data_IF_500120619172
#
_entry.id   IF_500120619172
#
_cell.length_a   1.000
_cell.length_b   1.000
_cell.length_c   1.000
_cell.angle_alpha   90.00
_cell.angle_beta   90.00
_cell.angle_gamma   90.00
#
_symmetry.space_group_name_H-M   'P 1'
#
loop_
_entity.id
_entity.type
_entity.pdbx_description
1 polymer ?
#
# COMPACT_ATOMS: atom_id res chain seq x y z
N UNK A 1 0.10 22.19 -2.77
CA UNK A 1 -1.28 22.92 -2.62
C UNK A 1 -2.14 21.61 -2.72
N UNK A 2 -3.52 21.96 -1.61
CA UNK A 2 -4.29 20.80 -1.66
C UNK A 2 -5.27 21.09 -2.75
N UNK A 3 -5.69 20.04 -3.26
CA UNK A 3 -7.01 20.35 -4.46
C UNK A 3 -8.19 20.02 -3.61
N UNK A 4 -9.35 20.96 -4.02
CA UNK A 4 -10.43 21.16 -3.25
C UNK A 4 -11.26 20.04 -3.26
N UNK A 5 -11.13 19.41 -4.36
CA UNK A 5 -12.28 18.05 -4.51
C UNK A 5 -11.28 16.94 -3.38
N UNK A 6 -9.99 16.62 -2.54
CA UNK A 6 -9.47 16.04 -1.52
C UNK A 6 -10.07 16.60 -0.62
N UNK A 7 -11.29 16.36 -0.23
CA UNK A 7 -12.32 16.42 1.60
C UNK A 7 -11.64 16.09 2.07
N UNK A 8 -11.00 14.89 2.22
CA UNK A 8 -9.69 14.46 3.65
C UNK A 8 -9.11 15.29 3.79
N UNK A 9 -7.87 15.82 2.68
CA UNK A 9 -7.08 16.41 3.09
C UNK A 9 -7.50 18.25 3.41
N UNK A 10 -8.50 18.89 3.10
CA UNK A 10 -8.83 19.98 3.37
C UNK A 10 -9.36 19.73 5.00
N UNK A 11 -10.02 18.72 5.09
CA UNK A 11 -10.93 18.97 6.84
C UNK A 11 -9.36 18.24 7.45
N UNK A 12 -8.47 17.77 7.15
CA UNK A 12 -7.14 17.60 8.10
C UNK A 12 -6.50 18.71 8.31
N UNK A 13 -6.52 19.65 6.93
CA UNK A 13 -5.80 21.27 6.86
C UNK A 13 -6.78 22.11 8.05
N UNK A 14 -7.72 22.22 8.41
CA UNK A 14 -8.86 22.70 8.98
C UNK A 14 -8.35 22.10 10.35
N UNK A 15 -8.74 20.89 10.70
CA UNK A 15 -8.46 20.60 11.94
C UNK A 15 -7.49 21.01 12.50
N UNK A 16 -6.55 20.90 11.80
CA UNK A 16 -5.08 21.34 12.61
C UNK A 16 -4.89 22.84 12.62
N UNK A 17 -5.27 24.04 11.58
CA UNK A 17 -5.66 25.11 11.94
C UNK A 17 -6.18 25.20 13.12
N UNK A 18 -7.39 24.63 13.42
CA UNK A 18 -8.96 25.30 14.63
C UNK A 18 -8.26 25.05 16.15
N UNK A 19 -7.30 23.72 15.70
CA UNK A 19 -6.42 22.80 16.94
C UNK A 19 -5.28 23.96 17.88
N UNK A 20 -4.35 24.18 16.89
CA UNK A 20 -2.93 25.08 16.91
C UNK A 20 -3.13 26.53 16.79
N UNK A 21 -3.88 26.99 16.24
CA UNK A 21 -4.00 28.70 14.97
C UNK A 21 -2.93 28.71 14.09
N UNK A 22 -2.32 27.03 13.56
CA UNK A 22 -1.39 27.51 12.79
C UNK A 22 -1.36 26.69 11.34
N UNK A 23 -1.47 27.44 10.39
CA UNK A 23 -1.69 26.46 8.91
C UNK A 23 -0.89 24.98 9.00
N UNK A 24 -1.52 24.06 8.80
CA UNK A 24 -0.39 22.91 8.56
C UNK A 24 0.36 22.83 7.64
N UNK A 25 0.58 23.92 6.77
CA UNK A 25 1.84 24.14 5.90
C UNK A 25 3.10 24.28 6.82
N UNK A 26 2.78 25.25 7.56
CA UNK A 26 3.92 25.76 8.39
C UNK A 26 4.40 24.86 9.24
N UNK A 27 3.81 23.54 9.89
CA UNK A 27 3.80 22.98 11.14
C UNK A 27 4.64 21.81 10.21
N UNK A 28 4.57 21.76 8.93
CA UNK A 28 5.03 20.66 7.82
C UNK A 28 6.39 20.77 7.48
N UNK A 29 7.16 21.09 8.60
CA UNK A 29 8.85 21.04 8.52
C UNK A 29 9.30 19.70 7.89
N UNK A 30 10.15 19.28 7.74
CA UNK A 30 10.63 18.16 7.19
C UNK A 30 11.71 18.49 8.25
N UNK A 31 11.84 17.68 8.96
CA UNK A 31 12.83 17.44 9.65
C UNK A 31 13.36 16.07 9.41
N UNK A 32 14.91 15.78 8.93
CA UNK A 32 15.28 14.42 8.80
C UNK A 32 15.30 13.47 10.19
N UNK A 33 15.32 12.29 10.10
CA UNK A 33 15.72 11.61 10.98
C UNK A 33 17.33 11.57 11.42
N UNK A 34 17.43 11.54 12.77
CA UNK A 34 18.78 12.13 13.44
C UNK A 34 19.71 10.60 12.82
N UNK A 35 19.81 9.86 11.70
CA UNK A 35 19.88 8.80 11.29
C UNK A 35 20.25 8.78 9.75
N UNK A 36 21.48 8.50 9.23
CA UNK A 36 21.75 7.79 7.69
C UNK A 36 20.51 6.81 7.01
N UNK A 37 20.00 7.33 5.71
CA UNK A 37 18.89 6.35 5.42
C UNK A 37 19.33 5.82 4.02
N UNK A 38 18.91 4.67 3.85
CA UNK A 38 19.56 3.69 2.78
C UNK A 38 18.41 3.06 2.21
N UNK A 39 17.51 3.26 1.25
CA UNK A 39 16.94 2.86 0.40
C UNK A 39 16.39 1.98 -0.68
N UNK A 40 16.20 0.81 -0.27
CA UNK A 40 16.50 -0.16 -0.95
C UNK A 40 15.12 -0.85 -2.14
N UNK A 41 14.90 -0.67 -3.21
CA UNK A 41 13.84 -0.62 -3.91
C UNK A 41 13.74 -2.09 -4.96
N UNK A 42 13.09 -3.20 -4.53
CA UNK A 42 12.86 -4.59 -5.78
C UNK A 42 12.11 -3.81 -6.86
N UNK A 43 12.19 -4.24 -7.55
CA UNK A 43 11.56 -3.64 -8.98
C UNK A 43 11.79 -4.91 -10.18
N UNK A 44 10.61 -5.51 -10.98
CA UNK A 44 10.42 -6.36 -11.56
C UNK A 44 9.26 -5.64 -12.83
N UNK A 45 9.46 -6.47 -14.07
CA UNK A 45 8.55 -6.40 -14.84
C UNK A 45 7.37 -6.70 -14.78
N UNK A 46 6.02 -5.43 -15.26
CA UNK A 46 4.83 -5.21 -14.68
C UNK A 46 4.14 -5.86 -14.87
N UNK A 47 4.14 -6.69 -16.27
CA UNK A 47 3.19 -8.06 -16.47
C UNK A 47 3.39 -9.38 -15.43
N UNK A 48 5.15 -9.25 -15.24
CA UNK A 48 5.06 -10.41 -14.07
C UNK A 48 4.19 -9.95 -12.64
N UNK A 49 4.72 -8.94 -12.22
CA UNK A 49 4.15 -8.27 -11.16
C UNK A 49 2.91 -8.68 -10.84
N UNK A 50 2.13 -8.04 -12.05
CA UNK A 50 0.83 -8.49 -12.29
C UNK A 50 0.25 -9.96 -11.89
N UNK A 51 0.84 -10.71 -12.76
CA UNK A 51 0.65 -11.86 -12.67
C UNK A 51 0.76 -13.01 -11.35
N UNK A 52 1.99 -12.37 -10.85
CA UNK A 52 2.52 -12.57 -9.03
C UNK A 52 1.15 -12.31 -8.16
N UNK A 53 0.72 -11.24 -8.68
CA UNK A 53 -0.20 -10.77 -7.67
C UNK A 53 -1.79 -11.26 -7.75
N UNK A 54 -2.01 -11.34 -9.26
CA UNK A 54 -3.34 -12.34 -9.27
C UNK A 54 -2.73 -13.97 -9.05
N UNK A 55 -1.86 -14.40 -9.29
CA UNK A 55 -1.65 -15.73 -8.79
C UNK A 55 -1.94 -15.82 -6.87
N UNK A 56 -1.26 -14.62 -6.40
CA UNK A 56 -1.02 -14.36 -4.81
C UNK A 56 -2.24 -14.23 -4.43
N UNK A 57 -3.31 -13.66 -5.22
CA UNK A 57 -4.99 -13.59 -4.68
C UNK A 57 -5.47 -14.86 -5.34
N UNK A 58 -5.27 -15.86 -5.51
CA UNK A 58 -6.05 -17.31 -6.06
C UNK A 58 -5.20 -17.78 -4.04
N UNK A 59 -4.14 -18.09 -4.26
CA UNK A 59 -3.56 -18.61 -3.05
C UNK A 59 -3.66 -18.01 -1.70
N UNK A 60 -4.38 -17.19 -1.67
CA UNK A 60 -4.94 -16.44 -0.37
C UNK A 60 -6.44 -17.30 -0.33
N UNK A 61 -7.11 -16.88 -1.17
CA UNK A 61 -8.04 -17.52 -1.07
C UNK A 61 -7.92 -19.08 -0.50
N UNK A 62 -7.16 -19.85 -1.48
CA UNK A 62 -7.02 -21.31 -1.02
C UNK A 62 -6.90 -21.27 0.42
N UNK A 63 -6.21 -20.30 0.76
CA UNK A 63 -5.71 -20.30 2.10
C UNK A 63 -6.69 -19.95 3.72
N UNK A 64 -7.71 -19.95 2.75
CA UNK A 64 -8.94 -19.79 3.75
C UNK A 64 -9.23 -17.73 4.15
N UNK A 65 -8.80 -17.17 3.05
CA UNK A 65 -8.87 -15.53 3.13
C UNK A 65 -10.70 -15.21 2.89
N UNK A 66 -11.30 -15.80 2.29
CA UNK A 66 -12.72 -15.38 2.35
C UNK A 66 -13.43 -15.92 4.18
N UNK A 67 -12.85 -16.97 4.87
CA UNK A 67 -13.34 -17.39 5.83
C UNK A 67 -12.73 -16.36 7.02
N UNK A 68 -11.21 -15.60 6.87
CA UNK A 68 -10.83 -14.97 7.47
C UNK A 68 -12.06 -13.25 7.34
N UNK A 69 -12.39 -12.79 6.25
CA UNK A 69 -12.96 -12.06 6.31
C UNK A 69 -14.66 -11.95 6.80
N UNK A 70 -15.09 -13.09 7.03
CA UNK A 70 -16.35 -13.37 7.25
C UNK A 70 -16.29 -13.70 8.72
N UNK A 71 -15.02 -14.24 9.71
CA UNK A 71 -14.91 -13.91 10.78
C UNK A 71 -14.82 -12.61 11.36
N UNK A 72 -13.81 -11.65 10.64
CA UNK A 72 -13.92 -10.44 10.67
C UNK A 72 -15.37 -9.83 10.87
N UNK A 73 -16.23 -9.70 10.33
CA UNK A 73 -17.29 -9.41 10.40
C UNK A 73 -18.20 -10.28 10.92
N UNK A 74 -18.75 -11.35 11.65
CA UNK A 74 -19.22 -11.82 12.82
C UNK A 74 -18.81 -11.41 14.08
N UNK A 75 -17.12 -11.10 13.86
CA UNK A 75 -16.92 -10.39 15.08
C UNK A 75 -17.40 -9.02 15.72
N UNK A 76 -18.12 -8.50 14.49
CA UNK A 76 -18.79 -6.90 14.45
C UNK A 76 -17.63 -5.77 14.13
N UNK A 77 -16.90 -5.94 13.27
CA UNK A 77 -15.77 -5.18 12.80
C UNK A 77 -16.57 -4.79 11.17
N UNK A 78 -16.57 -3.53 11.35
CA UNK A 78 -17.60 -3.23 10.04
C UNK A 78 -16.47 -2.78 9.04
N UNK A 79 -16.99 -3.30 7.91
CA UNK A 79 -16.65 -2.73 6.45
C UNK A 79 -15.86 -1.59 6.33
N UNK A 80 -16.21 -0.70 6.58
CA UNK A 80 -15.57 0.65 6.88
C UNK A 80 -14.84 1.38 7.60
N UNK A 81 -14.10 0.35 8.48
CA UNK A 81 -13.20 0.16 9.04
C UNK A 81 -11.59 0.73 8.45
N UNK A 82 -11.22 1.34 8.44
CA UNK A 82 -9.71 1.21 8.03
C UNK A 82 -8.61 0.36 7.28
N UNK A 83 -8.72 -0.75 8.60
CA UNK A 83 -8.36 -2.15 8.44
C UNK A 83 -9.02 -2.61 7.43
N UNK A 84 -10.32 -2.95 7.23
CA UNK A 84 -11.16 -3.25 6.19
C UNK A 84 -11.48 -2.52 5.23
N UNK A 85 -10.89 -1.77 4.44
CA UNK A 85 -11.06 -1.01 4.08
C UNK A 85 -9.20 -1.30 2.86
N UNK A 86 -8.69 -2.34 3.35
CA UNK A 86 -7.45 -3.24 2.47
C UNK A 86 -8.02 -3.87 1.32
N UNK A 87 -7.32 -4.22 0.80
CA UNK A 87 -7.43 -4.47 -0.90
C UNK A 87 -7.67 -5.67 -0.47
N UNK A 88 -8.84 -6.59 -1.21
CA UNK A 88 -8.73 -7.78 -0.89
C UNK A 88 -10.26 -7.87 0.18
N UNK A 89 -10.26 -7.29 1.67
CA UNK A 89 -11.16 -7.16 3.02
C UNK A 89 -12.17 -6.49 2.11
N UNK A 90 -12.29 -5.12 1.55
CA UNK A 90 -13.40 -4.23 0.98
C UNK A 90 -14.16 -5.08 0.11
N UNK A 91 -13.69 -5.71 -0.90
CA UNK A 91 -14.31 -6.47 -2.05
C UNK A 91 -15.03 -8.06 -1.60
N UNK A 92 -14.14 -8.40 -0.46
CA UNK A 92 -14.68 -9.51 -0.09
C UNK A 92 -15.97 -9.87 0.87
N UNK A 93 -15.78 -8.30 1.60
CA UNK A 93 -17.15 -8.09 2.78
C UNK A 93 -18.03 -7.83 1.99
N UNK A 94 -17.96 -7.05 0.59
CA UNK A 94 -19.10 -7.01 0.11
C UNK A 94 -19.68 -8.07 -0.69
N UNK A 95 -19.03 -9.25 -1.06
CA UNK A 95 -19.31 -10.19 -1.22
C UNK A 95 -20.27 -10.88 -0.24
N UNK A 96 -19.89 -11.13 1.06
CA UNK A 96 -20.62 -11.78 2.17
C UNK A 96 -21.78 -11.06 2.72
N UNK A 97 -21.72 -9.77 2.31
CA UNK A 97 -23.12 -8.94 1.97
C UNK A 97 -23.98 -9.06 1.09
N UNK A 98 -23.71 -10.00 0.27
CA UNK A 98 -24.60 -10.12 -1.11
C UNK A 98 -24.64 -8.88 -2.06
N UNK A 99 -23.75 -8.36 -2.13
CA UNK A 99 -23.24 -6.84 -2.87
C UNK A 99 -22.84 -7.21 -4.18
N UNK A 100 -21.74 -8.36 -4.35
CA UNK A 100 -21.55 -9.12 -5.68
C UNK A 100 -21.30 -10.63 -5.19
N UNK A 101 -21.40 -11.23 -6.56
CA UNK A 101 -21.07 -12.63 -6.86
C UNK A 101 -19.34 -12.86 -6.14
N UNK A 102 -19.18 -13.77 -5.54
CA UNK A 102 -17.61 -14.07 -5.12
C UNK A 102 -16.64 -13.77 -6.45
N UNK A 103 -17.34 -14.09 -7.51
CA UNK A 103 -16.15 -14.08 -8.70
C UNK A 103 -16.03 -12.32 -9.22
N UNK A 104 -17.16 -11.76 -8.96
CA UNK A 104 -17.06 -10.17 -9.39
C UNK A 104 -16.32 -9.62 -8.65
N UNK A 105 -16.13 -10.50 -6.71
CA UNK A 105 -15.58 -9.38 -5.71
C UNK A 105 -13.68 -9.94 -6.20
N UNK A 106 -13.34 -11.23 -6.86
CA UNK A 106 -11.89 -11.47 -6.93
C UNK A 106 -11.71 -10.07 -8.09
N UNK A 107 -12.79 -10.23 -9.66
CA UNK A 107 -12.38 -9.36 -9.85
C UNK A 107 -12.04 -8.31 -9.56
N UNK A 108 -12.58 -7.40 -8.80
CA UNK A 108 -12.42 -6.24 -8.54
C UNK A 108 -11.13 -6.41 -7.40
N UNK A 109 -11.08 -7.55 -6.40
CA UNK A 109 -10.17 -7.29 -6.12
C UNK A 109 -8.15 -7.09 -7.11
N UNK A 110 -8.78 -7.86 -8.07
CA UNK A 110 -7.85 -8.11 -9.29
C UNK A 110 -7.38 -6.16 -9.47
N UNK A 111 -8.56 -5.65 -10.21
CA UNK A 111 -8.46 -4.39 -10.64
C UNK A 111 -7.22 -3.64 -9.43
N UNK A 112 -8.27 -3.81 -8.67
CA UNK A 112 -8.03 -3.07 -7.35
C UNK A 112 -6.42 -2.86 -6.75
N UNK A 113 -6.12 -4.32 -6.51
CA UNK A 113 -4.32 -4.56 -6.75
C UNK A 113 -3.74 -4.06 -7.79
N UNK A 114 -3.91 -4.30 -9.44
CA UNK A 114 -3.54 -3.68 -10.40
C UNK A 114 -3.47 -2.24 -10.64
N UNK A 115 -4.72 -1.70 -9.92
CA UNK A 115 -4.27 0.00 -9.74
C UNK A 115 -3.29 0.66 -8.50
N UNK A 116 -3.14 -0.36 -7.77
CA UNK A 116 -2.45 -0.33 -6.19
C UNK A 116 -0.86 -0.28 -6.95
N UNK A 117 -0.64 -0.97 -7.97
CA UNK A 117 0.84 -1.60 -8.29
C UNK A 117 1.24 -0.36 -9.41
N UNK A 118 0.41 0.13 -9.74
CA UNK A 118 0.37 1.46 -10.61
C UNK A 118 0.85 2.73 -9.76
N UNK A 119 0.16 2.92 -8.62
CA UNK A 119 -0.13 3.58 -8.15
C UNK A 119 1.12 3.90 -6.88
N UNK A 120 2.16 2.71 -6.66
CA UNK A 120 3.40 2.63 -6.17
C UNK A 120 4.07 3.24 -7.22
N UNK A 121 4.12 2.44 -8.35
CA UNK A 121 4.97 2.70 -9.30
C UNK A 121 5.62 4.14 -9.50
N UNK A 122 4.35 4.95 -9.99
CA UNK A 122 4.00 6.21 -10.07
C UNK A 122 5.09 6.77 -8.97
N UNK A 123 4.58 6.74 -7.49
CA UNK A 123 5.06 7.36 -6.34
C UNK A 123 6.45 7.16 -6.20
N UNK A 124 6.99 5.58 -6.86
CA UNK A 124 8.60 5.60 -6.32
C UNK A 124 9.23 6.62 -7.68
N UNK A 125 8.76 6.66 -8.87
CA UNK A 125 9.09 7.16 -9.82
C UNK A 125 9.57 8.44 -9.57
N UNK A 126 8.27 9.27 -8.71
CA UNK A 126 8.55 10.68 -8.45
C UNK A 126 9.22 10.67 -7.02
N UNK A 127 9.56 10.05 -6.34
CA UNK A 127 10.26 10.03 -5.41
C UNK A 127 12.16 8.79 -5.16
N UNK A 128 12.47 8.86 -5.92
CA UNK A 128 13.31 7.90 -6.65
C UNK A 128 15.26 8.93 -6.13
N UNK A 129 14.30 9.62 -5.12
CA UNK A 129 15.99 10.21 -4.18
C UNK A 129 17.14 9.65 -4.30
N UNK A 130 17.86 8.18 -4.67
CA UNK A 130 18.62 7.61 -4.01
C UNK A 130 18.03 6.04 -3.75
N UNK A 131 17.16 5.66 -4.05
CA UNK A 131 16.48 4.20 -3.47
C UNK A 131 17.84 3.18 -4.80
N UNK A 132 18.11 2.35 -4.24
CA UNK A 132 19.40 1.60 -4.48
C UNK A 132 17.91 0.38 -5.14
N UNK A 133 17.98 0.42 -6.58
CA UNK A 133 16.51 -0.31 -7.42
C UNK A 133 17.32 -2.19 -8.08
N UNK A 134 16.95 -2.78 -7.20
CA UNK A 134 17.53 -4.96 -7.63
C UNK A 134 16.03 -5.17 -8.06
N UNK A 135 16.72 -5.94 -9.31
CA UNK A 135 15.41 -6.44 -10.00
C UNK A 135 15.41 -8.42 -9.29
N UNK A 136 14.01 -8.16 -8.80
CA UNK A 136 14.04 -9.52 -8.01
C UNK A 136 14.03 -10.91 -8.75
N UNK A 137 13.94 -11.28 -10.27
CA UNK A 137 14.81 -11.80 -10.86
C UNK A 137 16.33 -12.17 -11.15
N UNK A 138 17.33 -11.57 -10.92
CA UNK A 138 18.34 -11.05 -11.39
C UNK A 138 19.11 -10.65 -9.96
N UNK A 139 18.75 -10.71 -8.99
CA UNK A 139 19.29 -10.05 -8.00
C UNK A 139 19.99 -11.27 -7.13
N UNK A 140 21.34 -11.40 -6.49
CA UNK A 140 22.00 -12.08 -5.48
C UNK A 140 21.24 -12.08 -4.35
N UNK A 141 20.71 -12.69 -3.38
CA UNK A 141 20.45 -11.96 -2.05
C UNK A 141 22.00 -11.63 -1.15
N UNK A 142 22.74 -12.66 -1.26
CA UNK A 142 23.97 -12.55 -0.40
C UNK A 142 24.90 -11.20 -0.88
N UNK A 143 24.60 -10.68 -1.70
CA UNK A 143 25.47 -9.49 -2.82
C UNK A 143 24.31 -8.28 -2.17
N UNK A 144 23.66 -8.19 -2.09
CA UNK A 144 22.61 -7.30 -1.41
C UNK A 144 23.04 -7.11 0.23
N UNK A 145 22.35 -8.12 0.71
CA UNK A 145 23.18 -8.13 2.50
C UNK A 145 24.63 -7.66 2.33
N UNK A 146 25.42 -7.88 1.72
CA UNK A 146 26.71 -7.44 2.05
C UNK A 146 26.79 -6.31 1.18
N UNK A 147 26.08 -5.13 0.77
CA UNK A 147 25.97 -4.15 -0.05
C UNK A 147 25.65 -3.07 1.15
N UNK A 148 24.48 -3.51 2.04
CA UNK A 148 23.89 -3.08 3.61
C UNK A 148 24.86 -3.41 3.92
N UNK A 149 25.63 -4.58 4.84
CA UNK A 149 26.66 -4.46 5.80
C UNK A 149 27.67 -3.36 5.55
N UNK A 150 27.99 -3.49 4.21
CA UNK A 150 29.59 -2.24 4.37
C UNK A 150 28.87 -1.12 4.39
N UNK A 151 27.63 -0.35 3.95
CA UNK A 151 27.08 0.83 3.99
C UNK A 151 26.65 1.45 5.76
N UNK A 152 27.10 0.28 6.38
CA UNK A 152 27.00 0.73 7.79
C UNK A 152 28.23 1.28 8.39
N UNK A 153 29.57 0.01 7.94
CA UNK A 153 30.65 0.51 8.24
C UNK A 153 31.29 1.95 7.71
N UNK A 154 30.89 2.25 6.55
CA UNK A 154 31.27 4.31 5.93
C UNK A 154 30.25 5.06 7.15
#
# INVERSE_FOLDING_TARGET
KIHPNNVRRVIRALEVYELTGTPISVLQRKKPPPYRIRVLGLTMEREALKQRADLRLKQMLDAGFLDEVNMLLNRGYKPTLPAMTALGYRELAAHLQGTYTLEEALEQTRIATHQFIRRQEIWFRGHDNGILWHNSHTMNVAQVIDSVANWNQE
#
